data_IF_806521625630
#
_entry.id   IF_806521625630
#
_cell.length_a   1.000
_cell.length_b   1.000
_cell.length_c   1.000
_cell.angle_alpha   90.00
_cell.angle_beta   90.00
_cell.angle_gamma   90.00
#
_symmetry.space_group_name_H-M   'P 1'
#
loop_
_entity.id
_entity.type
_entity.pdbx_description
1 polymer ?
#
# COMPACT_ATOMS: atom_id res chain seq x y z
N UNK A 1 13.69 -4.11 -37.81
CA UNK A 1 15.52 -4.18 -37.49
C UNK A 1 15.40 -2.81 -37.45
N UNK A 2 15.86 -2.05 -36.47
CA UNK A 2 16.21 -0.47 -36.36
C UNK A 2 17.04 0.17 -35.45
N UNK A 3 18.23 0.73 -36.12
CA UNK A 3 19.25 0.63 -34.75
C UNK A 3 19.23 2.37 -34.14
N UNK A 4 19.52 2.57 -32.97
CA UNK A 4 19.37 4.11 -32.38
C UNK A 4 20.91 3.73 -31.82
N UNK A 5 22.01 4.85 -32.28
CA UNK A 5 23.22 5.03 -31.54
C UNK A 5 22.94 5.67 -30.51
N UNK A 6 24.26 5.61 -29.90
CA UNK A 6 24.72 5.94 -28.29
C UNK A 6 25.62 7.98 -28.60
N UNK A 7 24.73 8.99 -28.18
CA UNK A 7 26.53 9.73 -28.13
C UNK A 7 26.68 10.04 -26.20
N UNK A 8 27.73 10.23 -26.21
CA UNK A 8 28.79 10.34 -25.09
C UNK A 8 29.09 12.07 -25.48
N UNK A 9 29.32 12.64 -24.52
CA UNK A 9 29.42 13.82 -24.87
C UNK A 9 30.74 14.11 -23.25
N UNK A 10 31.94 13.91 -23.78
CA UNK A 10 33.30 14.43 -22.85
C UNK A 10 33.29 16.13 -23.01
N UNK A 11 33.24 16.36 -21.91
CA UNK A 11 34.06 17.83 -21.45
C UNK A 11 35.17 17.73 -20.69
N UNK A 12 36.67 18.46 -21.58
CA UNK A 12 37.75 18.84 -21.06
C UNK A 12 37.89 20.24 -20.80
N UNK A 13 38.28 20.71 -20.43
CA UNK A 13 38.90 21.83 -20.64
C UNK A 13 39.66 22.62 -19.12
N UNK A 14 41.42 22.47 -19.29
CA UNK A 14 42.31 23.04 -18.46
C UNK A 14 42.82 24.49 -18.96
N UNK A 15 43.15 25.08 -17.55
CA UNK A 15 43.96 26.04 -17.42
C UNK A 15 45.07 26.48 -15.95
N UNK A 16 45.96 26.15 -16.00
CA UNK A 16 47.17 26.73 -15.48
C UNK A 16 46.92 27.92 -15.25
N UNK A 17 47.81 28.28 -14.05
CA UNK A 17 48.14 29.64 -13.92
C UNK A 17 49.04 29.44 -12.77
N UNK A 18 50.57 29.90 -13.06
CA UNK A 18 51.96 29.22 -11.83
C UNK A 18 51.93 31.10 -11.43
N UNK A 19 52.68 31.27 -10.13
CA UNK A 19 53.92 31.69 -10.15
C UNK A 19 54.10 32.10 -8.28
N UNK A 20 55.56 31.74 -7.77
CA UNK A 20 56.18 31.75 -6.92
C UNK A 20 56.15 32.73 -5.47
N UNK A 21 56.47 32.54 -4.23
CA UNK A 21 56.95 33.51 -3.60
C UNK A 21 57.20 32.84 -2.15
N UNK A 22 58.47 33.24 -1.88
CA UNK A 22 59.62 32.37 -0.56
C UNK A 22 59.67 33.18 0.49
N UNK A 23 59.91 32.37 1.62
CA UNK A 23 60.79 32.14 2.90
C UNK A 23 59.65 32.29 4.41
N UNK A 24 60.27 31.27 5.33
CA UNK A 24 60.10 31.17 6.35
C UNK A 24 60.02 29.55 7.03
N UNK A 25 61.26 29.41 7.61
CA UNK A 25 61.11 28.13 8.38
C UNK A 25 61.16 28.69 9.66
N UNK A 26 59.88 28.04 10.14
CA UNK A 26 59.91 28.47 11.45
C UNK A 26 59.70 26.37 12.09
N UNK A 27 60.48 25.94 13.18
CA UNK A 27 60.29 25.14 13.65
C UNK A 27 59.22 24.58 14.55
N UNK A 28 58.59 23.75 13.39
CA UNK A 28 57.39 23.14 13.76
C UNK A 28 57.62 22.31 15.21
N UNK A 29 57.22 22.13 16.46
CA UNK A 29 57.03 20.91 17.35
C UNK A 29 55.85 19.94 16.42
N UNK A 30 57.03 18.99 16.32
CA UNK A 30 56.22 17.66 16.24
C UNK A 30 55.18 17.32 16.90
N UNK A 31 54.15 18.00 17.26
CA UNK A 31 52.59 16.94 17.66
C UNK A 31 52.25 15.93 17.02
N UNK A 32 52.36 15.20 17.74
CA UNK A 32 51.86 13.92 18.11
C UNK A 32 50.65 13.71 17.41
N UNK A 33 50.00 13.22 16.60
CA UNK A 33 48.96 13.20 15.21
C UNK A 33 48.53 11.98 16.25
N UNK A 34 47.64 11.96 17.53
CA UNK A 34 46.82 10.85 18.00
C UNK A 34 45.89 10.34 16.93
N UNK A 35 45.68 9.38 17.02
CA UNK A 35 44.56 9.11 15.37
C UNK A 35 43.39 9.40 15.56
N UNK A 36 42.86 10.26 14.81
CA UNK A 36 41.17 10.93 14.94
C UNK A 36 40.37 10.20 14.89
N UNK A 37 39.21 10.29 16.09
CA UNK A 37 38.35 9.19 16.24
C UNK A 37 37.58 8.82 15.19
N UNK A 38 37.14 7.56 15.06
CA UNK A 38 36.12 6.78 13.77
C UNK A 38 35.05 8.09 13.28
N UNK A 39 34.81 8.65 12.05
CA UNK A 39 33.64 9.31 12.12
C UNK A 39 32.41 8.75 12.27
N UNK A 40 31.41 9.18 12.59
CA UNK A 40 29.80 8.14 13.20
C UNK A 40 29.93 7.98 11.76
N UNK A 41 29.12 6.74 11.61
CA UNK A 41 28.40 5.76 10.09
C UNK A 41 26.97 6.62 9.57
N UNK A 42 27.27 7.14 8.55
CA UNK A 42 26.19 7.62 7.76
C UNK A 42 25.39 7.22 7.90
N UNK A 43 24.09 7.95 8.13
CA UNK A 43 22.67 7.38 8.39
C UNK A 43 22.23 6.57 7.23
N UNK A 44 21.69 5.34 7.96
CA UNK A 44 21.78 3.79 6.97
C UNK A 44 20.15 4.34 5.91
N UNK A 45 19.62 4.46 5.11
CA UNK A 45 17.90 4.48 5.20
C UNK A 45 17.21 2.95 4.91
N UNK A 46 16.38 2.89 6.02
CA UNK A 46 15.58 1.72 6.01
C UNK A 46 14.28 1.82 4.97
N UNK A 47 14.70 1.06 4.13
CA UNK A 47 13.65 1.11 2.91
C UNK A 47 12.19 0.40 3.03
N UNK A 48 12.21 -0.72 4.43
CA UNK A 48 11.44 -1.65 4.50
C UNK A 48 11.63 -2.21 5.70
N UNK A 49 10.44 -1.71 7.05
CA UNK A 49 10.71 -2.53 7.96
C UNK A 49 9.09 -3.33 8.54
N UNK A 50 9.15 -4.21 9.46
CA UNK A 50 7.91 -5.68 9.77
C UNK A 50 8.29 -5.74 11.05
N UNK A 51 7.20 -6.26 11.98
CA UNK A 51 6.83 -7.26 12.61
C UNK A 51 5.84 -8.53 12.11
N UNK A 52 6.24 -9.98 12.98
CA UNK A 52 5.90 -11.23 12.91
C UNK A 52 4.58 -10.74 13.84
N UNK A 53 4.29 -9.98 14.50
CA UNK A 53 2.92 -9.57 15.36
C UNK A 53 1.78 -9.20 14.68
N UNK A 54 2.19 -8.64 14.01
CA UNK A 54 1.42 -7.49 12.98
C UNK A 54 1.20 -8.44 11.89
N UNK A 55 -0.94 -8.14 12.03
CA UNK A 55 -1.78 -9.37 11.17
C UNK A 55 -1.60 -8.15 9.75
N UNK A 56 -1.02 -6.56 9.72
CA UNK A 56 -1.11 -5.86 8.33
C UNK A 56 0.25 -6.55 7.66
N UNK A 57 1.32 -6.61 8.77
CA UNK A 57 2.47 -6.79 8.06
C UNK A 57 2.47 -8.22 7.12
N UNK A 58 1.94 -9.05 7.92
CA UNK A 58 1.34 -10.81 7.45
C UNK A 58 0.43 -10.76 6.42
N UNK A 59 -0.34 -9.43 5.90
CA UNK A 59 -1.26 -9.52 4.88
C UNK A 59 -0.15 -8.75 3.66
N UNK A 60 0.97 -7.66 4.07
CA UNK A 60 1.79 -7.54 3.23
C UNK A 60 2.64 -8.44 2.70
N UNK A 61 3.48 -9.27 3.61
CA UNK A 61 3.85 -10.79 3.44
C UNK A 61 3.53 -11.33 2.85
N UNK A 62 2.30 -11.86 2.77
CA UNK A 62 1.52 -12.65 2.15
C UNK A 62 1.32 -12.37 0.46
N UNK A 63 1.19 -10.87 0.42
CA UNK A 63 0.94 -10.77 -1.46
C UNK A 63 2.29 -10.29 -1.71
N UNK A 64 3.23 -10.30 -1.35
CA UNK A 64 4.69 -9.94 -1.64
C UNK A 64 4.85 -11.21 -2.03
N UNK A 65 5.26 -12.30 -1.30
CA UNK A 65 5.81 -13.85 -2.04
C UNK A 65 4.76 -14.58 -2.67
N UNK A 66 3.24 -14.21 -2.33
CA UNK A 66 2.41 -14.76 -3.29
C UNK A 66 2.36 -14.79 -4.73
N UNK A 67 2.51 -13.26 -4.78
CA UNK A 67 2.60 -12.64 -6.25
C UNK A 67 3.97 -13.06 -6.92
N UNK A 68 5.23 -12.96 -5.96
CA UNK A 68 6.48 -13.04 -6.41
C UNK A 68 6.58 -15.37 -7.22
N UNK A 69 5.93 -16.15 -5.92
CA UNK A 69 5.85 -17.52 -6.62
C UNK A 69 4.81 -17.70 -8.07
N UNK A 70 3.80 -16.47 -8.13
CA UNK A 70 3.00 -16.29 -8.96
C UNK A 70 3.45 -15.82 -10.54
N UNK A 71 4.53 -14.91 -10.30
CA UNK A 71 5.16 -14.32 -11.51
C UNK A 71 6.10 -15.21 -11.67
N UNK A 72 7.30 -16.34 -10.96
CA UNK A 72 8.45 -17.01 -10.97
C UNK A 72 8.29 -18.44 -12.25
N UNK A 73 7.00 -18.59 -11.52
CA UNK A 73 6.47 -20.58 -11.85
C UNK A 73 4.96 -20.71 -11.89
N UNK A 74 4.47 -19.66 -12.27
CA UNK A 74 2.91 -19.68 -12.21
C UNK A 74 2.31 -20.34 -11.23
N UNK A 75 1.14 -20.65 -11.01
CA UNK A 75 0.08 -21.59 -10.05
C UNK A 75 1.29 -22.77 -9.71
N UNK A 76 1.88 -22.66 -8.45
CA UNK A 76 2.78 -23.97 -8.37
C UNK A 76 2.75 -24.38 -7.07
N UNK A 77 3.19 -25.59 -6.40
CA UNK A 77 3.45 -25.68 -5.14
C UNK A 77 3.53 -25.05 -4.24
N UNK A 78 4.84 -24.35 -4.32
CA UNK A 78 4.84 -22.88 -3.44
C UNK A 78 3.78 -22.03 -3.38
N UNK A 79 3.11 -21.45 -4.30
CA UNK A 79 1.49 -20.93 -4.34
C UNK A 79 0.72 -21.28 -3.36
N UNK A 80 0.47 -22.78 -3.61
CA UNK A 80 -0.35 -23.20 -2.74
C UNK A 80 0.05 -23.84 -1.21
N UNK A 81 0.90 -23.67 -0.68
CA UNK A 81 2.00 -23.70 0.06
C UNK A 81 1.83 -22.01 1.10
N UNK A 82 2.12 -21.31 0.75
CA UNK A 82 1.57 -19.89 0.75
C UNK A 82 0.31 -19.70 1.31
N UNK A 83 -0.64 -20.27 0.26
CA UNK A 83 -1.98 -19.94 0.98
C UNK A 83 -2.20 -21.06 1.97
N UNK A 84 -1.91 -21.91 2.65
CA UNK A 84 -1.93 -22.60 3.72
C UNK A 84 -1.03 -22.21 4.84
N UNK A 85 -0.15 -21.09 4.48
CA UNK A 85 0.59 -21.08 5.94
C UNK A 85 -0.04 -19.64 5.84
N UNK A 86 -1.00 -18.54 4.98
CA UNK A 86 -1.67 -17.23 5.42
C UNK A 86 -2.90 -17.17 5.34
N UNK A 87 -3.60 -17.70 5.05
CA UNK A 87 -5.26 -18.51 4.61
C UNK A 87 -5.98 -19.22 6.18
N UNK A 88 -6.82 -18.68 6.19
CA UNK A 88 -7.88 -19.82 6.73
C UNK A 88 -8.23 -20.89 5.99
N UNK A 89 -8.57 -22.12 6.38
CA UNK A 89 -9.17 -22.99 5.63
C UNK A 89 -10.40 -22.64 5.02
N UNK A 90 -11.63 -22.12 6.15
CA UNK A 90 -12.53 -21.52 5.42
C UNK A 90 -12.51 -20.56 4.10
N UNK A 91 -11.85 -19.67 4.14
CA UNK A 91 -11.26 -18.56 3.08
C UNK A 91 -11.01 -19.76 2.11
N UNK A 92 -9.65 -20.59 2.24
CA UNK A 92 -9.06 -21.23 1.34
C UNK A 92 -10.89 -21.96 0.25
N UNK A 93 -11.54 -22.58 0.71
CA UNK A 93 -12.32 -23.42 0.78
C UNK A 93 -13.68 -22.46 -0.17
N UNK A 94 -13.28 -21.05 0.17
CA UNK A 94 -14.64 -19.87 -0.58
C UNK A 94 -14.03 -19.90 -1.94
N UNK A 95 -12.70 -19.36 -1.53
CA UNK A 95 -11.67 -19.03 -2.71
C UNK A 95 -11.24 -20.28 -4.01
N UNK A 96 -11.73 -21.60 -3.51
CA UNK A 96 -11.88 -22.33 -4.08
C UNK A 96 -12.73 -22.99 -5.17
N UNK A 97 -14.04 -22.36 -4.66
CA UNK A 97 -15.06 -22.18 -5.20
C UNK A 97 -15.46 -20.96 -5.89
N UNK A 98 -14.93 -20.02 -5.68
CA UNK A 98 -14.97 -18.88 -6.05
C UNK A 98 -14.10 -19.32 -8.00
N UNK A 99 -13.16 -19.72 -7.53
CA UNK A 99 -11.92 -19.52 -8.89
C UNK A 99 -12.66 -21.21 -9.76
N UNK A 100 -13.49 -21.99 -9.10
CA UNK A 100 -14.51 -22.62 -10.16
C UNK A 100 -15.46 -22.14 -11.14
N UNK A 101 -16.16 -20.85 -10.33
CA UNK A 101 -16.61 -20.11 -11.02
C UNK A 101 -16.61 -19.10 -12.05
N UNK A 102 -15.53 -18.64 -11.71
CA UNK A 102 -15.04 -17.58 -12.37
C UNK A 102 -13.46 -17.58 -13.23
N UNK A 103 -12.50 -18.76 -12.86
CA UNK A 103 -11.84 -19.06 -13.65
C UNK A 103 -10.66 -18.16 -13.68
N UNK A 104 -10.28 -17.34 -12.86
CA UNK A 104 -9.39 -16.85 -12.46
C UNK A 104 -8.97 -17.07 -10.67
N UNK A 105 -7.85 -16.30 -10.39
CA UNK A 105 -6.91 -16.37 -9.31
C UNK A 105 -8.26 -15.54 -7.84
N UNK A 106 -8.20 -16.11 -6.79
CA UNK A 106 -9.15 -15.97 -6.08
C UNK A 106 -8.60 -14.65 -5.41
N UNK A 107 -7.55 -14.98 -4.86
CA UNK A 107 -6.41 -14.00 -3.87
C UNK A 107 -6.69 -12.84 -4.77
N UNK A 108 -6.11 -12.79 -6.01
CA UNK A 108 -6.00 -11.36 -6.83
C UNK A 108 -7.46 -10.77 -7.32
N UNK A 109 -8.62 -11.63 -7.49
CA UNK A 109 -9.55 -11.57 -8.17
C UNK A 109 -9.60 -11.22 -9.67
N UNK A 110 -8.90 -11.64 -10.34
CA UNK A 110 -8.37 -11.60 -11.62
C UNK A 110 -7.20 -12.89 -12.16
N UNK A 111 -7.51 -12.78 -13.46
CA UNK A 111 -6.62 -13.84 -14.36
C UNK A 111 -5.56 -13.90 -14.50
N UNK A 112 -4.77 -12.44 -14.31
CA UNK A 112 -2.95 -12.18 -14.52
C UNK A 112 -2.57 -12.05 -13.30
N UNK A 113 -1.48 -11.91 -13.37
CA UNK A 113 -0.87 -11.53 -11.77
C UNK A 113 -0.38 -9.91 -12.28
N UNK A 114 -0.41 -9.39 -11.05
CA UNK A 114 -0.07 -7.92 -11.19
C UNK A 114 1.16 -7.24 -11.06
N UNK A 115 1.45 -6.03 -11.62
CA UNK A 115 2.83 -5.97 -11.81
C UNK A 115 3.17 -4.73 -10.70
N UNK A 116 2.13 -4.29 -9.92
CA UNK A 116 2.45 -3.84 -8.41
C UNK A 116 1.67 -4.48 -7.17
N UNK A 117 2.04 -3.98 -6.07
CA UNK A 117 0.60 -4.46 -4.96
C UNK A 117 1.07 -2.98 -4.19
N UNK A 118 0.39 -2.80 -2.90
CA UNK A 118 0.43 -1.73 -2.14
C UNK A 118 -0.56 -2.27 -0.62
N UNK A 119 0.11 -2.47 0.12
CA UNK A 119 -0.91 -2.72 1.63
C UNK A 119 -1.29 -1.77 2.50
N UNK A 120 -2.43 -1.21 2.90
CA UNK A 120 -2.48 -0.51 3.54
C UNK A 120 -3.49 -0.42 4.95
N UNK A 121 -3.05 -0.20 6.32
CA UNK A 121 -4.02 -0.70 7.49
C UNK A 121 -5.56 0.28 7.05
N UNK A 122 -6.68 -0.44 7.17
CA UNK A 122 -7.65 0.35 7.23
C UNK A 122 -8.62 0.52 8.48
N UNK A 123 -8.90 -0.22 9.32
CA UNK A 123 -9.14 -0.62 10.96
C UNK A 123 -9.20 -1.66 10.83
N UNK A 124 -9.93 -1.82 12.37
CA UNK A 124 -10.18 -2.64 13.75
C UNK A 124 -11.45 -2.97 13.73
N UNK A 125 -12.41 -4.24 13.97
CA UNK A 125 -13.21 -4.30 14.67
C UNK A 125 -13.44 -5.78 14.79
N UNK A 126 -13.97 -5.97 16.94
CA UNK A 126 -13.65 -6.72 16.92
C UNK A 126 -12.60 -7.22 17.35
N UNK A 127 -12.48 -8.02 16.90
CA UNK A 127 -11.24 -9.69 17.08
C UNK A 127 -10.70 -9.82 15.47
N UNK A 128 -10.80 -8.54 14.61
CA UNK A 128 -10.63 -8.48 13.24
C UNK A 128 -9.81 -7.33 12.81
N UNK A 129 -9.17 -7.07 12.18
CA UNK A 129 -8.06 -6.05 11.47
C UNK A 129 -8.64 -6.33 9.96
N UNK A 130 -8.78 -4.77 9.36
CA UNK A 130 -8.83 -4.91 7.98
C UNK A 130 -7.72 -3.78 7.55
N UNK A 131 -7.31 -4.32 6.12
CA UNK A 131 -6.14 -3.70 5.27
C UNK A 131 -6.90 -3.88 3.94
N UNK A 132 -6.60 -2.60 3.22
CA UNK A 132 -6.42 -1.99 1.83
C UNK A 132 -5.46 -2.76 0.96
N UNK A 133 -5.54 -3.04 0.01
CA UNK A 133 -4.54 -4.31 -0.83
C UNK A 133 -5.14 -3.00 -2.05
N UNK A 134 -4.16 -2.41 -2.79
CA UNK A 134 -4.40 -1.84 -4.20
C UNK A 134 -3.02 -3.00 -5.61
N UNK A 135 -4.03 -3.52 -6.08
CA UNK A 135 -3.18 -4.67 -6.91
C UNK A 135 -3.25 -3.93 -8.31
N UNK A 136 -2.04 -3.39 -9.17
CA UNK A 136 -1.56 -2.54 -9.91
C UNK A 136 -1.59 -3.43 -11.14
N UNK A 137 -2.57 -3.01 -12.48
CA UNK A 137 -2.01 -4.09 -13.71
C UNK A 137 -1.78 -3.33 -14.93
N UNK A 138 -1.22 -3.88 -15.61
CA UNK A 138 -0.56 -3.06 -17.06
C UNK A 138 0.85 -2.82 -17.00
N UNK A 139 1.30 -1.31 -18.00
CA UNK A 139 2.45 -0.72 -17.79
C UNK A 139 2.49 0.08 -17.18
N UNK A 140 3.60 0.80 -16.61
CA UNK A 140 3.72 1.70 -16.10
C UNK A 140 2.86 2.89 -16.89
N UNK A 141 2.56 3.44 -18.07
CA UNK A 141 1.75 4.18 -18.99
C UNK A 141 0.53 3.67 -19.24
N UNK A 142 0.05 2.31 -18.72
CA UNK A 142 -1.47 1.93 -19.02
C UNK A 142 -1.88 1.06 -17.43
N UNK A 143 -1.32 1.75 -16.29
CA UNK A 143 -1.87 1.71 -15.12
C UNK A 143 -3.52 1.25 -14.90
N UNK A 144 -4.41 0.55 -14.53
CA UNK A 144 -5.31 -0.28 -13.94
C UNK A 144 -5.27 -0.59 -12.37
N UNK A 145 -6.15 -0.60 -12.03
CA UNK A 145 -6.64 -1.41 -10.45
C UNK A 145 -6.96 -1.86 -10.19
N UNK A 146 -7.56 -2.87 -9.05
CA UNK A 146 -8.41 -3.52 -8.50
C UNK A 146 -7.76 -3.47 -7.01
N UNK A 147 -8.99 -3.09 -6.15
CA UNK A 147 -8.76 -3.04 -4.97
C UNK A 147 -9.88 -3.70 -4.09
N UNK A 148 -9.17 -3.94 -2.70
CA UNK A 148 -9.44 -5.49 -2.19
C UNK A 148 -9.64 -4.97 -0.52
N UNK A 149 -10.30 -5.20 0.10
CA UNK A 149 -10.40 -5.33 1.45
C UNK A 149 -9.88 -6.78 1.83
N UNK A 150 -8.81 -7.03 2.63
CA UNK A 150 -8.27 -7.73 3.35
C UNK A 150 -8.88 -8.01 4.71
N UNK A 151 -9.70 -9.26 5.39
CA UNK A 151 -10.02 -9.14 6.73
C UNK A 151 -8.78 -10.03 7.33
N UNK A 152 -8.31 -9.92 8.34
CA UNK A 152 -7.81 -10.69 9.34
C UNK A 152 -8.13 -11.24 10.86
N UNK A 153 -7.91 -12.54 11.32
CA UNK A 153 -8.33 -12.64 12.46
C UNK A 153 -7.20 -11.63 13.21
N UNK A 154 -7.05 -10.98 14.54
CA UNK A 154 -6.34 -10.75 15.66
C UNK A 154 -5.90 -11.59 16.46
N UNK A 155 -6.14 -13.00 16.35
CA UNK A 155 -5.68 -13.88 17.39
C UNK A 155 -4.85 -14.70 16.86
N UNK A 156 -4.89 -15.66 15.47
CA UNK A 156 -4.14 -16.03 14.62
C UNK A 156 -3.41 -14.94 13.64
N UNK A 157 -3.56 -14.13 13.02
CA UNK A 157 -3.11 -13.42 12.20
C UNK A 157 -3.16 -13.51 11.15
N UNK A 158 -4.10 -14.84 10.82
CA UNK A 158 -4.26 -15.08 9.22
C UNK A 158 -5.43 -14.40 8.64
N UNK A 159 -5.32 -14.39 7.02
CA UNK A 159 -6.12 -13.77 6.43
C UNK A 159 -7.46 -15.09 6.19
N UNK A 160 -8.39 -14.11 6.63
CA UNK A 160 -9.56 -14.31 7.01
C UNK A 160 -11.25 -14.27 5.37
N UNK A 161 -11.13 -13.19 5.23
CA UNK A 161 -11.50 -12.77 4.32
C UNK A 161 -10.60 -11.77 2.88
N UNK A 162 -11.16 -12.13 1.83
CA UNK A 162 -10.47 -11.14 0.97
C UNK A 162 -12.06 -11.01 -0.21
N UNK A 163 -12.23 -9.35 -0.13
CA UNK A 163 -13.34 -8.81 -0.92
C UNK A 163 -13.08 -7.79 -1.94
N UNK A 164 -13.14 -7.93 -3.32
CA UNK A 164 -13.33 -6.78 -4.34
C UNK A 164 -14.35 -5.68 -3.40
N UNK A 165 -13.50 -4.08 -4.03
CA UNK A 165 -14.14 -2.92 -3.82
C UNK A 165 -14.02 -2.22 -4.75
N UNK A 166 -15.12 -1.52 -5.38
CA UNK A 166 -14.89 -0.83 -6.44
C UNK A 166 -14.84 1.12 -5.34
N UNK A 167 -13.64 1.41 -5.75
CA UNK A 167 -13.38 2.50 -5.32
C UNK A 167 -14.33 3.36 -5.70
N UNK A 168 -15.53 4.39 -4.85
CA UNK A 168 -16.30 5.88 -5.60
C UNK A 168 -15.08 6.27 -6.04
N UNK A 169 -15.52 6.26 -7.41
CA UNK A 169 -14.65 7.59 -8.48
C UNK A 169 -15.00 9.12 -7.58
N UNK A 170 -14.05 9.81 -6.69
CA UNK A 170 -15.08 11.29 -6.31
C UNK A 170 -15.32 11.76 -7.44
N UNK A 171 -16.99 11.66 -7.49
CA UNK A 171 -17.99 12.23 -8.35
C UNK A 171 -17.77 13.96 -7.57
N UNK A 172 -18.04 14.35 -8.96
CA UNK A 172 -17.16 16.22 -8.64
C UNK A 172 -18.05 16.66 -7.55
N UNK A 173 -17.72 17.36 -6.75
CA UNK A 173 -18.49 18.84 -5.82
C UNK A 173 -19.75 18.72 -6.08
N UNK A 174 -20.85 18.13 -5.44
CA UNK A 174 -22.46 18.34 -5.60
C UNK A 174 -22.54 20.01 -6.27
N UNK A 175 -22.74 20.03 -7.50
CA UNK A 175 -23.63 21.67 -7.80
C UNK A 175 -24.90 21.22 -7.35
N UNK A 176 -25.36 21.66 -6.27
CA UNK A 176 -26.62 21.68 -5.87
C UNK A 176 -27.78 22.13 -7.03
N UNK A 177 -28.57 21.38 -7.58
CA UNK A 177 -29.96 22.36 -8.44
C UNK A 177 -30.97 22.63 -7.00
N UNK A 178 -30.92 23.69 -6.58
CA UNK A 178 -31.86 24.54 -6.00
C UNK A 178 -33.00 24.84 -6.93
N UNK A 179 -33.52 23.78 -7.37
CA UNK A 179 -34.82 23.84 -7.66
C UNK A 179 -35.88 22.82 -7.78
N UNK A 180 -37.34 22.68 -6.59
CA UNK A 180 -38.24 21.63 -6.75
C UNK A 180 -39.52 22.46 -5.80
N UNK A 181 -40.05 22.61 -6.42
CA UNK A 181 -41.26 23.38 -5.06
C UNK A 181 -41.76 21.84 -4.44
N UNK A 182 -42.03 22.49 -3.04
CA UNK A 182 -42.92 21.20 -2.23
C UNK A 182 -44.14 21.64 -2.51
N UNK A 183 -45.10 20.55 -3.22
CA UNK A 183 -46.08 20.40 -2.93
C UNK A 183 -46.76 19.60 -1.92
N UNK A 184 -47.21 19.73 -0.80
CA UNK A 184 -47.22 18.92 0.18
C UNK A 184 -48.97 18.80 0.80
N UNK A 185 -49.34 17.88 0.51
CA UNK A 185 -50.92 17.99 1.08
C UNK A 185 -50.81 17.83 2.39
N UNK A 186 -51.58 18.66 3.29
CA UNK A 186 -51.67 18.49 5.00
C UNK A 186 -52.52 16.95 5.10
N UNK A 187 -52.08 16.63 5.95
CA UNK A 187 -52.72 15.50 6.95
C UNK A 187 -52.86 16.15 7.82
N UNK A 188 -53.94 16.31 8.63
CA UNK A 188 -55.21 16.78 9.66
C UNK A 188 -54.28 15.62 10.97
N UNK A 189 -54.12 16.82 11.82
CA UNK A 189 -53.22 16.60 13.18
C UNK A 189 -54.96 16.75 14.12
N UNK A 190 -55.11 15.30 14.62
CA UNK A 190 -56.34 15.45 15.83
C UNK A 190 -55.41 16.16 17.37
N UNK A 191 -55.64 16.98 17.57
CA UNK A 191 -55.28 17.17 19.27
C UNK A 191 -55.59 16.17 20.45
N UNK A 192 -54.17 16.00 20.80
CA UNK A 192 -54.48 15.95 21.88
C UNK A 192 -55.33 16.97 23.49
N UNK A 193 -56.58 16.41 24.04
CA UNK A 193 -56.58 17.48 25.11
C UNK A 193 -55.70 17.18 26.58
N UNK A 194 -55.45 18.38 26.74
CA UNK A 194 -54.51 18.63 27.53
C UNK A 194 -55.40 18.32 29.04
N UNK A 195 -54.71 17.59 29.89
CA UNK A 195 -54.92 17.56 31.39
C UNK A 195 -54.29 18.80 32.17
N UNK A 196 -55.03 19.18 33.15
CA UNK A 196 -54.57 20.52 34.05
C UNK A 196 -55.25 20.35 35.12
N UNK A 197 -54.98 20.67 36.53
CA UNK A 197 -55.02 19.75 37.61
C UNK A 197 -56.13 20.24 38.74
N UNK A 198 -55.76 19.91 39.95
CA UNK A 198 -56.44 20.45 41.47
C UNK A 198 -57.35 20.71 41.73
N UNK A 199 -57.75 19.72 42.84
CA UNK A 199 -58.40 20.22 44.27
C UNK A 199 -59.77 21.21 44.68
N UNK A 200 -60.30 20.13 45.11
CA UNK A 200 -61.06 20.77 46.64
C UNK A 200 -61.73 19.22 47.59
#
# INVERSE_FOLDING_TARGET
MTTHTSRLRRGILTATATVTVLAGVLASPAASSAPAPPAPPAPVTIVHAGSPTSAVNRVSQFYGAYIDALHDSRRGPLANALRTAYLTKDLRDDLKKWENDNKADGVLRAQNVPAAWAVKYHGTSGNQVFSYVRLSWGTATQRTYTYLVVRSDLRTKLISGIRSITRPTTAASTTRPQDRPQDRPVQQQRPATQSSPSGV
#
